data_IF_009723412422
#
_entry.id   IF_009723412422
#
_cell.length_a   1.000
_cell.length_b   1.000
_cell.length_c   1.000
_cell.angle_alpha   90.00
_cell.angle_beta   90.00
_cell.angle_gamma   90.00
#
_symmetry.space_group_name_H-M   'P 1'
#
loop_
_entity.id
_entity.type
_entity.pdbx_description
1 polymer ?
#
# COMPACT_ATOMS: atom_id res chain seq x y z
N UNK A 1 2.76 -28.23 33.56
CA UNK A 1 3.64 -27.76 32.38
C UNK A 1 2.40 -27.14 31.17
N UNK A 2 1.53 -26.59 31.03
CA UNK A 2 0.28 -26.45 30.43
C UNK A 2 -0.19 -24.91 30.15
N UNK A 3 0.69 -24.30 30.35
CA UNK A 3 0.47 -22.45 30.69
C UNK A 3 1.02 -21.80 30.23
N UNK A 4 1.83 -21.92 29.14
CA UNK A 4 2.78 -21.14 28.04
C UNK A 4 2.51 -21.09 26.85
N UNK A 5 1.53 -21.36 26.10
CA UNK A 5 1.01 -20.89 24.35
C UNK A 5 0.09 -19.66 24.04
N UNK A 6 0.22 -18.71 24.74
CA UNK A 6 -0.66 -17.69 23.87
C UNK A 6 -0.34 -17.22 22.67
N UNK A 7 -1.40 -17.52 22.11
CA UNK A 7 -1.50 -17.14 20.63
C UNK A 7 -0.67 -16.21 20.21
N UNK A 8 0.77 -16.57 19.24
CA UNK A 8 0.96 -15.98 18.34
C UNK A 8 0.43 -14.99 17.26
N UNK A 9 -0.89 -14.48 17.67
CA UNK A 9 -1.87 -14.25 17.19
C UNK A 9 -2.15 -12.65 17.25
N UNK A 10 -1.77 -12.06 16.63
CA UNK A 10 -2.18 -10.33 16.62
C UNK A 10 -2.36 -9.40 15.29
N UNK A 11 -0.89 -10.01 14.36
CA UNK A 11 -0.41 -9.84 13.43
C UNK A 11 -1.56 -8.95 12.08
N UNK A 12 -2.00 -10.13 11.68
CA UNK A 12 -3.07 -10.48 10.68
C UNK A 12 -4.67 -9.78 11.59
N UNK A 13 -4.57 -9.67 13.01
CA UNK A 13 -5.75 -9.99 13.33
C UNK A 13 -6.35 -7.43 13.80
N UNK A 14 -4.83 -7.17 13.90
CA UNK A 14 -4.23 -5.85 13.64
C UNK A 14 -4.92 -5.20 12.28
N UNK A 15 -3.86 -5.64 11.56
CA UNK A 15 -3.84 -5.46 9.49
C UNK A 15 -5.48 -5.80 9.30
N UNK A 16 -6.39 -6.76 9.70
CA UNK A 16 -7.97 -6.19 9.65
C UNK A 16 -8.86 -5.87 10.26
N UNK A 17 -8.31 -5.32 11.27
CA UNK A 17 -9.45 -4.34 11.84
C UNK A 17 -9.14 -2.81 11.25
N UNK A 18 -7.59 -2.56 11.22
CA UNK A 18 -6.97 -1.67 10.44
C UNK A 18 -8.06 -1.20 9.02
N UNK A 19 -7.77 -2.50 8.25
CA UNK A 19 -8.33 -2.14 7.13
C UNK A 19 -9.97 -1.68 7.18
N UNK A 20 -10.35 -2.73 7.54
CA UNK A 20 -12.45 -2.68 8.15
C UNK A 20 -12.76 -1.04 8.62
N UNK A 21 -11.70 -0.44 9.53
CA UNK A 21 -11.90 0.68 9.82
C UNK A 21 -11.69 1.99 8.97
N UNK A 22 -10.76 1.82 8.66
CA UNK A 22 -10.45 2.72 7.41
C UNK A 22 -11.63 2.72 5.99
N UNK A 23 -11.39 1.92 5.30
CA UNK A 23 -12.04 1.36 3.92
C UNK A 23 -13.78 1.81 4.73
N UNK A 24 -14.26 1.02 5.80
CA UNK A 24 -15.67 0.84 6.35
C UNK A 24 -15.71 2.58 6.58
N UNK A 25 -15.27 3.16 7.03
CA UNK A 25 -15.17 4.73 7.12
C UNK A 25 -15.30 5.31 5.87
N UNK A 26 -14.37 5.05 5.02
CA UNK A 26 -14.88 6.01 3.92
C UNK A 26 -15.99 5.17 2.96
N UNK A 27 -16.50 3.82 3.68
CA UNK A 27 -17.86 3.53 2.45
C UNK A 27 -19.22 4.21 3.30
N UNK A 28 -18.91 4.13 4.41
CA UNK A 28 -20.17 4.87 5.47
C UNK A 28 -20.09 6.05 5.22
N UNK A 29 -19.11 6.79 5.72
CA UNK A 29 -19.53 8.37 5.72
C UNK A 29 -18.37 9.09 4.57
N UNK A 30 -17.84 8.54 3.82
CA UNK A 30 -17.47 9.62 2.45
C UNK A 30 -16.11 10.10 3.00
N UNK A 31 -15.94 11.13 2.48
CA UNK A 31 -14.85 12.32 2.71
C UNK A 31 -14.98 13.00 3.94
N UNK A 32 -15.20 12.55 4.93
CA UNK A 32 -15.09 12.96 6.28
C UNK A 32 -14.15 12.93 7.17
N UNK A 33 -13.89 13.97 8.42
CA UNK A 33 -13.05 14.04 9.71
C UNK A 33 -13.46 12.08 10.48
N UNK A 34 -14.54 11.40 10.45
CA UNK A 34 -14.55 10.08 10.28
C UNK A 34 -13.31 9.40 10.16
N UNK A 35 -13.52 9.14 8.10
CA UNK A 35 -12.59 8.61 7.50
C UNK A 35 -10.99 9.01 7.92
N UNK A 36 -10.51 10.13 8.32
CA UNK A 36 -9.42 10.95 8.74
C UNK A 36 -8.93 10.27 10.09
N UNK A 37 -10.02 9.99 11.09
CA UNK A 37 -9.60 9.28 12.35
C UNK A 37 -9.56 7.74 12.02
N UNK A 38 -10.15 6.97 10.88
CA UNK A 38 -10.23 5.92 10.94
C UNK A 38 -8.74 5.70 10.05
N UNK A 39 -8.52 6.51 9.08
CA UNK A 39 -7.00 6.58 8.78
C UNK A 39 -5.82 6.58 9.90
N UNK A 40 -6.33 7.57 10.49
CA UNK A 40 -4.96 7.09 12.04
C UNK A 40 -4.95 6.08 12.77
N UNK A 41 -5.86 5.22 12.74
CA UNK A 41 -6.40 4.17 13.78
C UNK A 41 -5.70 2.72 12.57
N UNK A 42 -5.93 3.19 11.46
CA UNK A 42 -5.29 2.16 10.59
C UNK A 42 -3.65 2.56 10.19
N UNK A 43 -3.02 3.77 10.68
CA UNK A 43 -1.70 3.99 10.94
C UNK A 43 -1.18 3.07 12.02
N UNK A 44 -1.81 3.20 13.12
CA UNK A 44 -1.48 2.26 14.50
C UNK A 44 -2.13 0.99 14.19
N UNK A 45 -2.94 0.38 13.50
CA UNK A 45 -3.04 -0.71 13.62
C UNK A 45 -2.05 -1.60 12.39
N UNK A 46 -1.53 -0.42 11.66
CA UNK A 46 -0.97 -1.19 10.78
C UNK A 46 0.98 -1.26 11.44
N UNK A 47 0.89 -0.43 12.27
CA UNK A 47 2.52 -0.18 13.40
C UNK A 47 2.39 -1.73 14.20
N UNK A 48 0.98 -1.97 14.65
CA UNK A 48 1.18 -2.83 15.54
C UNK A 48 1.32 -4.53 14.88
N UNK A 49 0.44 -4.26 13.71
CA UNK A 49 0.50 -5.50 12.89
C UNK A 49 2.15 -5.70 12.34
N UNK A 50 2.89 -5.07 12.73
CA UNK A 50 4.17 -5.18 11.95
C UNK A 50 4.98 -5.41 12.85
N UNK A 51 4.83 -4.83 14.39
CA UNK A 51 5.59 -5.04 15.46
C UNK A 51 6.46 -6.33 15.92
N UNK A 52 5.87 -7.05 15.60
CA UNK A 52 6.58 -9.06 15.90
C UNK A 52 6.29 -9.53 14.76
N UNK A 53 7.85 -9.87 15.00
CA UNK A 53 7.59 -11.46 13.75
C UNK A 53 6.28 -12.06 13.23
N UNK A 54 6.20 -11.85 11.98
CA UNK A 54 5.04 -12.38 11.42
C UNK A 54 4.77 -14.43 11.25
N UNK A 55 4.90 -14.99 12.03
CA UNK A 55 4.88 -16.49 11.70
C UNK A 55 3.82 -17.28 12.49
N UNK A 56 2.65 -16.51 12.74
CA UNK A 56 1.27 -17.14 12.83
C UNK A 56 0.82 -17.48 11.26
N UNK A 57 0.27 -18.09 11.72
CA UNK A 57 -0.66 -19.64 10.28
C UNK A 57 -1.38 -18.26 9.50
N UNK A 58 -1.86 -17.30 10.20
CA UNK A 58 -2.59 -16.24 9.08
C UNK A 58 -2.07 -14.76 8.87
N UNK A 59 -0.84 -15.07 9.66
CA UNK A 59 -0.40 -13.78 9.21
C UNK A 59 0.11 -13.35 7.84
N UNK A 60 0.45 -14.56 7.09
CA UNK A 60 0.58 -14.34 5.42
C UNK A 60 -0.56 -13.41 4.99
N UNK A 61 -1.31 -13.16 5.28
CA UNK A 61 -2.72 -12.32 5.25
C UNK A 61 -2.49 -10.76 5.57
N UNK A 62 -1.78 -10.64 6.40
CA UNK A 62 -1.22 -9.27 6.35
C UNK A 62 -0.61 -8.15 5.13
N UNK A 63 0.22 -8.55 4.06
CA UNK A 63 0.04 -7.55 3.13
C UNK A 63 -0.55 -7.54 2.28
N UNK A 64 -1.83 -8.44 1.76
CA UNK A 64 -3.06 -8.43 1.16
C UNK A 64 -4.05 -7.80 1.75
N UNK A 65 -3.96 -7.54 2.75
CA UNK A 65 -5.15 -6.73 4.01
C UNK A 65 -4.85 -5.18 3.97
N UNK A 66 -3.24 -5.00 3.95
CA UNK A 66 -2.71 -3.65 3.68
C UNK A 66 -2.79 -2.86 2.40
N UNK A 67 -2.88 -3.96 1.47
CA UNK A 67 -3.22 -3.46 0.03
C UNK A 67 -4.74 -3.34 0.00
N UNK A 68 -5.60 -4.33 0.23
CA UNK A 68 -6.93 -4.33 0.05
C UNK A 68 -7.39 -2.21 1.14
N UNK A 69 -6.80 -1.99 2.09
CA UNK A 69 -7.29 -1.24 2.78
C UNK A 69 -6.55 0.09 1.94
N UNK A 70 -5.38 0.20 1.83
CA UNK A 70 -4.99 1.51 0.57
C UNK A 70 -6.11 1.40 -0.77
N UNK A 71 -6.05 0.39 -1.74
CA UNK A 71 -6.62 0.57 -3.18
C UNK A 71 -8.09 0.76 -2.52
N UNK A 72 -8.89 0.18 -1.77
CA UNK A 72 -10.10 0.27 -1.27
C UNK A 72 -10.27 1.99 -1.09
N UNK A 73 -9.64 2.27 -0.39
CA UNK A 73 -9.85 3.68 0.66
C UNK A 73 -9.43 4.76 -0.77
N UNK A 74 -8.69 4.42 -1.10
CA UNK A 74 -8.11 5.38 -2.30
C UNK A 74 -9.13 5.39 -3.60
N UNK A 75 -10.18 4.30 -3.78
CA UNK A 75 -11.02 4.23 -4.90
C UNK A 75 -12.04 4.61 -4.11
N UNK A 76 -12.34 4.82 -3.18
CA UNK A 76 -13.71 4.69 -2.81
C UNK A 76 -13.74 6.39 -2.17
N UNK A 77 -13.04 6.85 -1.59
CA UNK A 77 -13.39 8.10 -1.61
C UNK A 77 -13.10 9.22 -2.87
N UNK A 78 -12.23 8.20 -4.08
CA UNK A 78 -12.72 9.12 -5.81
C UNK A 78 -13.63 9.13 -5.93
N UNK A 79 -14.75 7.70 -5.45
CA UNK A 79 -15.64 7.40 -6.12
C UNK A 79 -16.66 8.59 -5.58
N UNK A 80 -16.56 8.81 -4.30
CA UNK A 80 -17.46 9.53 -3.41
C UNK A 80 -17.36 11.33 -3.95
N UNK A 81 -15.90 11.91 -4.62
CA UNK A 81 -15.91 12.50 -5.19
C UNK A 81 -16.96 13.36 -6.15
N UNK A 82 -17.57 11.68 -6.93
CA UNK A 82 -18.63 12.28 -7.61
C UNK A 82 -18.26 13.49 -8.89
N UNK A 83 -16.71 13.65 -9.26
CA UNK A 83 -15.83 13.89 -10.62
C UNK A 83 -15.30 13.14 -11.36
N UNK A 84 -15.91 13.54 -12.49
CA UNK A 84 -15.07 12.40 -13.87
C UNK A 84 -13.09 12.12 -13.50
N UNK A 85 -12.44 13.30 -13.38
CA UNK A 85 -10.92 13.17 -13.47
C UNK A 85 -10.65 12.22 -11.50
N UNK A 86 -11.32 12.29 -10.89
CA UNK A 86 -11.13 11.58 -9.57
C UNK A 86 -10.54 9.98 -9.59
N UNK A 87 -11.44 9.09 -10.30
CA UNK A 87 -11.29 7.74 -10.41
C UNK A 87 -10.19 7.57 -11.23
N UNK A 88 -9.53 8.45 -12.64
CA UNK A 88 -8.52 7.91 -13.42
C UNK A 88 -7.07 8.23 -12.55
N UNK A 89 -7.74 9.46 -12.07
CA UNK A 89 -6.67 10.00 -11.12
C UNK A 89 -6.29 8.90 -9.60
N UNK A 90 -7.42 8.45 -9.13
CA UNK A 90 -6.73 7.31 -8.17
C UNK A 90 -6.39 6.11 -8.68
N UNK A 91 -6.75 5.61 -9.96
CA UNK A 91 -6.45 4.67 -10.77
C UNK A 91 -4.71 4.67 -10.91
N UNK A 92 -4.48 5.84 -11.12
CA UNK A 92 -3.15 6.08 -11.61
C UNK A 92 -2.06 5.89 -10.38
N UNK A 93 -2.98 6.38 -9.30
CA UNK A 93 -2.04 6.74 -7.96
C UNK A 93 -2.23 4.80 -7.47
N UNK A 94 -3.25 3.84 -7.63
CA UNK A 94 -2.73 2.50 -7.27
C UNK A 94 -2.17 1.47 -8.61
N UNK A 95 -1.90 2.08 -9.38
CA UNK A 95 -1.63 1.59 -10.88
C UNK A 95 -0.05 1.48 -10.15
N UNK A 96 0.28 2.70 -10.16
CA UNK A 96 1.88 3.18 -9.38
C UNK A 96 2.49 2.51 -8.39
N UNK A 97 1.65 2.15 -7.60
CA UNK A 97 2.01 1.52 -5.90
C UNK A 97 1.72 -0.19 -6.62
N UNK A 98 0.85 -0.36 -7.43
CA UNK A 98 0.42 -1.65 -7.71
C UNK A 98 2.08 -2.39 -8.57
N UNK A 99 2.46 -1.33 -9.51
CA UNK A 99 3.84 -1.35 -9.78
C UNK A 99 4.63 -1.72 -8.72
N UNK A 100 4.98 -0.47 -8.17
CA UNK A 100 6.22 -0.76 -6.50
C UNK A 100 5.85 -2.35 -6.19
N UNK A 101 4.62 -2.61 -5.85
CA UNK A 101 4.89 -4.00 -5.26
C UNK A 101 5.01 -5.45 -6.46
N UNK A 102 4.63 -5.22 -7.62
CA UNK A 102 5.64 -6.40 -8.47
C UNK A 102 6.91 -6.15 -8.71
N UNK A 103 7.68 -4.72 -8.93
CA UNK A 103 8.67 -4.64 -8.47
C UNK A 103 9.27 -5.48 -7.87
N UNK A 104 9.01 -5.36 -6.24
CA UNK A 104 9.59 -5.51 -5.30
C UNK A 104 9.26 -7.40 -5.39
N UNK A 105 8.26 -7.96 -5.97
CA UNK A 105 8.01 -9.80 -5.66
C UNK A 105 9.28 -10.23 -6.72
N UNK A 106 9.15 -9.34 -7.86
CA UNK A 106 10.54 -9.84 -9.04
C UNK A 106 11.77 -9.87 -8.25
N UNK A 107 12.38 -8.57 -7.31
CA UNK A 107 13.30 -8.37 -7.33
C UNK A 107 13.66 -9.71 -5.73
N UNK A 108 12.77 -10.02 -5.15
CA UNK A 108 12.60 -10.95 -4.05
C UNK A 108 12.74 -12.58 -4.76
N UNK A 109 12.65 -12.47 -6.34
CA UNK A 109 12.40 -14.13 -6.66
C UNK A 109 13.55 -14.08 -7.52
N UNK A 110 13.84 -12.94 -7.85
CA UNK A 110 15.21 -13.18 -8.43
C UNK A 110 16.49 -12.66 -7.11
N UNK A 111 16.34 -13.51 -5.87
CA UNK A 111 17.79 -13.54 -4.97
C UNK A 111 18.00 -11.81 -4.48
N UNK A 112 17.64 -10.77 -5.08
CA UNK A 112 17.98 -9.37 -5.03
C UNK A 112 17.53 -8.93 -3.50
N UNK A 113 16.57 -9.41 -2.85
CA UNK A 113 16.01 -9.54 -1.57
C UNK A 113 14.73 -7.69 -2.12
N UNK A 114 14.46 -7.19 -0.87
CA UNK A 114 13.43 -6.16 -0.65
C UNK A 114 14.15 -4.90 -0.99
N UNK A 115 13.05 -4.09 -1.92
CA UNK A 115 13.78 -2.70 -2.12
C UNK A 115 14.14 -1.65 -0.85
N UNK A 116 15.26 -0.45 -0.80
CA UNK A 116 15.40 0.00 0.03
C UNK A 116 14.31 0.65 1.05
N UNK A 117 14.62 0.63 2.15
CA UNK A 117 13.49 0.88 3.13
C UNK A 117 13.53 3.16 2.79
N UNK A 118 14.83 3.49 2.81
CA UNK A 118 13.92 5.08 2.15
C UNK A 118 13.22 4.79 1.23
N UNK A 119 13.06 4.29 0.23
CA UNK A 119 12.56 4.30 -1.07
C UNK A 119 10.80 4.26 -0.44
N UNK A 120 10.42 2.90 0.33
CA UNK A 120 9.37 2.82 1.17
C UNK A 120 8.79 4.52 1.82
N UNK A 121 9.67 5.15 2.33
CA UNK A 121 9.52 5.87 3.28
C UNK A 121 9.32 7.02 2.20
N UNK A 122 9.95 7.24 1.21
CA UNK A 122 10.04 8.04 0.45
C UNK A 122 8.50 8.68 -0.35
N UNK A 123 7.94 7.24 -0.45
CA UNK A 123 6.87 6.93 -1.13
C UNK A 123 5.87 7.11 -0.08
N UNK A 124 6.01 7.67 1.56
CA UNK A 124 4.68 7.07 2.31
C UNK A 124 4.35 6.24 3.25
N UNK A 125 4.77 4.92 2.58
CA UNK A 125 4.40 3.74 3.14
C UNK A 125 2.55 3.07 2.47
N UNK A 126 2.10 2.25 2.49
CA UNK A 126 0.76 2.01 2.58
C UNK A 126 -0.25 3.18 3.75
N UNK A 127 -0.20 3.16 4.81
CA UNK A 127 -0.51 4.21 5.92
C UNK A 127 -0.47 5.38 5.63
N UNK A 128 1.13 5.86 5.52
CA UNK A 128 1.11 7.02 5.13
C UNK A 128 0.39 7.35 3.84
N UNK A 129 0.15 7.29 2.88
CA UNK A 129 -0.62 7.35 1.68
C UNK A 129 -1.72 7.11 1.95
N UNK A 130 -2.48 6.20 2.70
CA UNK A 130 -4.21 6.02 2.80
C UNK A 130 -3.99 7.45 3.74
N UNK A 131 -3.70 7.48 4.83
CA UNK A 131 -3.56 8.81 5.23
C UNK A 131 -3.63 10.09 4.49
N UNK A 132 -2.47 10.25 4.11
CA UNK A 132 -2.78 11.57 3.15
C UNK A 132 -3.91 11.93 2.08
N UNK A 133 -4.48 10.61 1.60
CA UNK A 133 -5.97 10.42 0.49
C UNK A 133 -7.19 11.01 1.29
N UNK A 134 -6.91 10.30 2.82
CA UNK A 134 -8.23 11.14 3.60
C UNK A 134 -8.12 12.26 4.10
N UNK A 135 -7.13 12.82 4.08
CA UNK A 135 -7.28 14.16 4.66
C UNK A 135 -7.37 14.86 3.89
N UNK A 136 -6.60 14.80 2.13
CA UNK A 136 -6.72 15.73 0.96
C UNK A 136 -8.24 15.54 0.69
N UNK A 137 -9.02 14.10 0.57
CA UNK A 137 -10.53 14.27 0.13
C UNK A 137 -11.30 15.04 1.41
N UNK A 138 -11.07 15.56 2.39
CA UNK A 138 -12.43 15.84 3.64
C UNK A 138 -11.58 17.09 3.85
N UNK A 139 -10.66 18.23 2.90
CA UNK A 139 -9.72 19.41 2.88
C UNK A 139 -10.13 20.11 1.82
N UNK A 140 -10.21 19.62 1.05
CA UNK A 140 -10.37 20.18 -0.82
C UNK A 140 -11.65 19.77 -1.37
N UNK A 141 -12.09 20.93 -2.17
CA UNK A 141 -13.08 20.45 -3.16
C UNK A 141 -12.72 18.93 -4.25
N UNK A 142 -13.96 18.72 -4.58
CA UNK A 142 -13.70 17.53 -5.45
C UNK A 142 -12.60 17.67 -6.90
N UNK A 143 -12.70 19.19 -6.80
CA UNK A 143 -11.71 18.96 -8.39
C UNK A 143 -10.16 19.48 -7.62
N UNK A 144 -9.87 19.80 -6.85
CA UNK A 144 -8.83 19.88 -5.89
C UNK A 144 -8.46 18.56 -5.46
N UNK A 145 -9.32 17.69 -4.88
CA UNK A 145 -9.03 16.44 -4.45
C UNK A 145 -8.45 15.41 -5.86
N UNK A 146 -8.46 15.89 -7.31
CA UNK A 146 -8.64 14.87 -8.63
C UNK A 146 -7.21 15.58 -8.90
N UNK A 147 -6.69 17.04 -8.41
CA UNK A 147 -5.62 17.12 -9.04
C UNK A 147 -4.48 16.88 -7.59
N UNK A 148 -4.79 17.07 -6.33
CA UNK A 148 -4.22 15.94 -5.77
C UNK A 148 -3.46 14.69 -5.58
N UNK A 149 -5.05 14.24 -6.48
CA UNK A 149 -4.52 12.42 -6.12
C UNK A 149 -3.60 12.42 -7.46
N UNK A 150 -3.64 13.11 -8.38
CA UNK A 150 -3.22 13.37 -9.90
C UNK A 150 -1.22 13.26 -9.48
N UNK A 151 -1.11 14.51 -8.63
CA UNK A 151 -0.07 15.36 -8.00
C UNK A 151 0.57 13.85 -7.65
N UNK A 152 0.25 13.25 -6.62
CA UNK A 152 0.58 12.17 -6.21
C UNK A 152 0.63 10.64 -6.76
N UNK A 153 0.05 10.30 -7.43
CA UNK A 153 0.32 9.48 -8.70
C UNK A 153 1.70 9.79 -9.32
N UNK A 154 1.78 10.99 -9.91
CA UNK A 154 2.42 10.56 -10.69
C UNK A 154 4.00 11.30 -9.71
N UNK A 155 4.06 11.63 -8.51
CA UNK A 155 5.27 11.48 -7.50
C UNK A 155 5.61 10.40 -7.07
N UNK A 156 4.90 9.58 -6.98
CA UNK A 156 5.02 7.90 -6.65
C UNK A 156 5.57 7.07 -7.97
N UNK A 157 4.61 7.55 -9.16
CA UNK A 157 5.14 6.96 -10.07
C UNK A 157 6.63 7.40 -10.71
N UNK A 158 7.21 8.60 -10.87
CA UNK A 158 8.62 9.12 -10.97
C UNK A 158 9.26 8.41 -9.96
N UNK A 159 9.09 8.28 -8.50
CA UNK A 159 9.96 7.77 -7.40
C UNK A 159 10.14 6.41 -7.64
N UNK A 160 9.49 5.66 -7.91
CA UNK A 160 9.53 4.14 -8.13
C UNK A 160 9.95 4.11 -9.52
N UNK A 161 9.35 3.83 -10.69
CA UNK A 161 10.06 3.85 -12.05
C UNK A 161 11.38 4.01 -12.03
N UNK A 162 12.15 5.40 -11.47
CA UNK A 162 13.42 6.18 -11.68
C UNK A 162 14.21 5.18 -10.26
N UNK A 163 13.94 4.81 -9.31
CA UNK A 163 14.30 3.79 -8.35
C UNK A 163 14.72 2.04 -9.06
N UNK A 164 12.81 1.42 -9.73
CA UNK A 164 13.36 0.69 -10.81
C UNK A 164 14.28 0.61 -12.08
N UNK A 165 14.47 1.49 -12.89
CA UNK A 165 15.15 1.49 -13.83
C UNK A 165 16.33 1.40 -13.62
N UNK A 166 17.15 2.24 -12.18
CA UNK A 166 17.91 2.24 -11.71
C UNK A 166 18.62 1.33 -11.08
N UNK A 167 17.99 0.34 -10.55
CA UNK A 167 18.15 -0.96 -9.87
C UNK A 167 18.34 -2.16 -11.05
N UNK A 168 17.95 -2.23 -12.08
CA UNK A 168 17.16 -3.62 -12.70
C UNK A 168 18.49 -2.88 -13.92
N UNK A 169 18.92 -1.39 -14.41
CA UNK A 169 19.97 -1.41 -14.95
C UNK A 169 21.42 -1.78 -14.20
N UNK A 170 21.52 -1.14 -13.06
CA UNK A 170 22.85 -2.05 -12.92
C UNK A 170 22.59 -3.53 -12.14
N UNK A 171 21.33 -4.06 -11.89
CA UNK A 171 22.09 -5.69 -12.19
C UNK A 171 21.80 -6.37 -13.10
N UNK A 172 21.51 -5.89 -14.28
CA UNK A 172 22.09 -6.25 -15.46
C UNK A 172 23.23 -6.11 -15.98
N UNK A 173 24.21 -5.18 -16.03
CA UNK A 173 25.22 -4.63 -15.80
C UNK A 173 26.34 -5.87 -15.01
N UNK A 174 25.55 -5.36 -13.66
CA UNK A 174 26.57 -6.63 -13.07
C UNK A 174 26.72 -7.98 -12.89
N UNK A 175 26.14 -8.66 -13.92
CA UNK A 175 25.65 -10.17 -14.68
C UNK A 175 24.38 -10.72 -14.23
N UNK A 176 23.96 -10.48 -13.39
CA UNK A 176 22.52 -10.84 -12.90
C UNK A 176 22.16 -11.60 -14.11
N UNK A 177 21.60 -12.99 -14.17
CA UNK A 177 21.01 -13.41 -14.96
C UNK A 177 19.48 -12.98 -14.88
N UNK A 178 18.60 -12.98 -16.08
CA UNK A 178 17.67 -12.18 -16.32
C UNK A 178 16.95 -13.89 -16.42
N UNK A 179 16.70 -14.57 -15.50
CA UNK A 179 16.18 -15.63 -15.61
C UNK A 179 14.89 -15.23 -15.76
N UNK A 180 14.29 -15.59 -16.60
CA UNK A 180 13.11 -15.40 -16.67
C UNK A 180 12.09 -16.78 -16.74
N UNK A 181 11.76 -17.12 -15.49
CA UNK A 181 11.47 -18.49 -15.33
C UNK A 181 9.88 -18.52 -15.46
N UNK A 182 8.84 -17.82 -16.74
CA UNK A 182 8.10 -18.11 -17.17
C UNK A 182 8.04 -19.36 -18.35
N UNK A 183 8.85 -20.07 -18.45
CA UNK A 183 8.12 -21.14 -18.86
C UNK A 183 9.26 -22.47 -18.88
N UNK A 184 8.70 -23.43 -17.73
CA UNK A 184 8.50 -25.04 -17.98
C UNK A 184 7.53 -25.84 -16.87
N UNK A 185 6.45 -26.19 -16.80
CA UNK A 185 5.99 -27.11 -15.98
C UNK A 185 6.72 -28.48 -16.24
N UNK A 186 6.55 -28.60 -14.56
CA UNK A 186 7.30 -30.02 -14.03
C UNK A 186 6.38 -30.69 -14.02
#
# INVERSE_FOLDING_TARGET
ELLRRPWARGGAAAAALGAVLVTGSALVWGAGWQTVLAAVAYVICSAAAVARPLTGRLDWLVPPLFRAAEYGTVLVLAADAEVNGALPAAYGLVSAVAYHHYDTVYRIRGDAGAPPRLLVRAIGGHEGRTLVVAVLAAVLTASGFTVALTALAVAVALVVLAESIRFWVAAHRGGAPAVHDEGEPA
#
